data_IF_172166618014
#
_entry.id   IF_172166618014
#
_cell.length_a   1.000
_cell.length_b   1.000
_cell.length_c   1.000
_cell.angle_alpha   90.00
_cell.angle_beta   90.00
_cell.angle_gamma   90.00
#
_symmetry.space_group_name_H-M   'P 1'
#
loop_
_entity.id
_entity.type
_entity.pdbx_description
1 polymer ?
#
# COMPACT_ATOMS: atom_id res chain seq x y z
N UNK A 1 27.62 -36.00 -34.76
CA UNK A 1 26.10 -35.30 -34.75
C UNK A 1 24.80 -35.79 -34.01
N UNK A 2 24.42 -35.68 -33.09
CA UNK A 2 24.06 -36.14 -32.55
C UNK A 2 22.64 -35.87 -32.02
N UNK A 3 21.34 -36.68 -32.89
CA UNK A 3 20.24 -36.09 -33.01
C UNK A 3 19.32 -35.03 -31.88
N UNK A 4 18.90 -33.95 -31.88
CA UNK A 4 18.22 -33.09 -31.38
C UNK A 4 16.62 -33.60 -30.75
N UNK A 5 16.65 -34.77 -30.68
CA UNK A 5 15.40 -35.71 -29.84
C UNK A 5 14.95 -35.42 -28.53
N UNK A 6 15.65 -35.13 -27.40
CA UNK A 6 15.58 -34.85 -26.10
C UNK A 6 15.31 -33.73 -25.26
N UNK A 7 14.74 -32.95 -26.16
CA UNK A 7 14.12 -31.70 -25.61
C UNK A 7 12.41 -31.33 -25.92
N UNK A 8 12.20 -32.44 -25.91
CA UNK A 8 10.10 -31.98 -26.07
C UNK A 8 9.95 -31.59 -24.99
N UNK A 9 10.12 -30.41 -24.50
CA UNK A 9 9.66 -29.40 -23.10
C UNK A 9 8.38 -30.18 -23.26
N UNK A 10 7.83 -30.67 -22.17
CA UNK A 10 6.28 -31.37 -21.90
C UNK A 10 5.67 -29.91 -21.15
N UNK A 11 5.30 -29.26 -22.34
CA UNK A 11 4.28 -28.32 -21.41
C UNK A 11 3.50 -28.92 -20.91
N UNK A 12 3.07 -28.97 -19.43
CA UNK A 12 2.14 -29.12 -18.76
C UNK A 12 0.65 -27.96 -19.49
N UNK A 13 -0.36 -28.48 -19.90
CA UNK A 13 -1.42 -27.38 -20.13
C UNK A 13 -1.63 -27.15 -19.01
N UNK A 14 -1.26 -25.46 -18.86
CA UNK A 14 -2.17 -24.97 -17.75
C UNK A 14 -3.06 -24.40 -18.15
N UNK A 15 -4.41 -24.95 -17.33
CA UNK A 15 -5.82 -24.50 -18.63
C UNK A 15 -5.97 -23.45 -17.86
N UNK A 16 -7.09 -22.84 -18.74
CA UNK A 16 -7.24 -21.00 -19.35
C UNK A 16 -7.57 -21.06 -18.03
N UNK A 17 -8.51 -21.32 -17.35
CA UNK A 17 -8.30 -20.67 -15.67
C UNK A 17 -7.61 -21.03 -14.52
N UNK A 18 -6.14 -21.08 -14.86
CA UNK A 18 -5.28 -21.12 -13.84
C UNK A 18 -4.50 -19.85 -14.34
N UNK A 19 -4.56 -19.63 -15.39
CA UNK A 19 -4.07 -18.12 -16.23
C UNK A 19 -4.55 -17.08 -15.61
N UNK A 20 -6.20 -16.99 -15.76
CA UNK A 20 -6.39 -15.84 -15.13
C UNK A 20 -6.52 -15.45 -13.79
N UNK A 21 -6.29 -16.91 -13.05
CA UNK A 21 -5.90 -16.39 -11.29
C UNK A 21 -4.58 -16.21 -11.39
N UNK A 22 -3.89 -16.59 -12.04
CA UNK A 22 -1.91 -16.02 -12.14
C UNK A 22 -1.80 -14.72 -12.12
N UNK A 23 -2.93 -14.10 -13.07
CA UNK A 23 -2.45 -12.83 -13.57
C UNK A 23 -3.52 -11.74 -12.30
N UNK A 24 -4.27 -12.01 -11.88
CA UNK A 24 -5.38 -11.53 -10.80
C UNK A 24 -4.25 -11.78 -9.27
N UNK A 25 -3.43 -12.48 -9.37
CA UNK A 25 -1.92 -12.43 -8.14
C UNK A 25 -1.62 -11.43 -8.32
N UNK A 26 -0.48 -11.21 -9.25
CA UNK A 26 0.09 -10.63 -9.69
C UNK A 26 -0.30 -9.11 -9.76
N UNK A 27 -1.51 -8.76 -10.07
CA UNK A 27 -1.97 -7.48 -9.93
C UNK A 27 -2.28 -7.51 -8.56
N UNK A 28 -2.35 -7.95 -7.63
CA UNK A 28 -2.78 -7.99 -6.09
C UNK A 28 -1.16 -7.91 -5.96
N UNK A 29 -0.22 -8.61 -6.15
CA UNK A 29 1.00 -7.95 -5.28
C UNK A 29 1.53 -7.13 -5.81
N UNK A 30 1.68 -6.38 -7.04
CA UNK A 30 1.98 -5.16 -7.85
C UNK A 30 1.10 -3.56 -7.06
N UNK A 31 -0.09 -3.85 -6.89
CA UNK A 31 -0.89 -3.38 -6.56
C UNK A 31 -0.45 -2.55 -4.99
N UNK A 32 -0.29 -4.01 -3.96
CA UNK A 32 -0.06 -3.91 -2.67
C UNK A 32 1.30 -3.47 -2.33
N UNK A 33 2.32 -4.12 -3.30
CA UNK A 33 4.03 -3.57 -3.35
C UNK A 33 3.90 -1.83 -3.83
N UNK A 34 3.43 -1.08 -4.73
CA UNK A 34 2.98 0.27 -5.08
C UNK A 34 2.72 1.14 -4.14
N UNK A 35 1.41 0.38 -3.43
CA UNK A 35 0.84 1.24 -2.69
C UNK A 35 1.82 1.39 -0.94
N UNK A 36 2.44 0.31 -1.04
CA UNK A 36 3.44 -0.17 0.45
C UNK A 36 5.19 1.22 0.13
N UNK A 37 4.97 1.44 -1.20
CA UNK A 37 6.29 2.15 -1.46
C UNK A 37 5.96 3.35 -1.59
N UNK A 38 4.32 4.02 -1.84
CA UNK A 38 3.86 4.77 -1.85
C UNK A 38 3.67 5.63 -0.75
N UNK A 39 3.23 4.93 0.45
CA UNK A 39 2.72 4.79 1.85
C UNK A 39 4.40 5.66 2.42
N UNK A 40 4.98 4.52 1.97
CA UNK A 40 6.76 4.91 2.77
C UNK A 40 6.84 6.24 2.57
N UNK A 41 6.95 6.58 0.91
CA UNK A 41 7.80 7.85 0.97
C UNK A 41 6.63 9.30 1.11
N UNK A 42 5.54 9.03 1.35
CA UNK A 42 4.78 10.25 1.99
C UNK A 42 5.16 9.83 3.50
N UNK A 43 4.99 9.15 4.02
CA UNK A 43 5.20 9.41 5.36
C UNK A 43 7.41 9.97 5.89
N UNK A 44 7.70 9.77 4.70
CA UNK A 44 8.72 9.99 4.88
C UNK A 44 8.88 11.68 4.82
N UNK A 45 8.10 12.20 3.95
CA UNK A 45 7.91 13.42 3.36
C UNK A 45 7.35 14.58 4.65
N UNK A 46 6.21 13.43 5.30
CA UNK A 46 5.40 14.44 6.31
C UNK A 46 5.43 14.14 7.45
N UNK A 47 6.14 13.20 7.85
CA UNK A 47 6.44 12.78 9.10
C UNK A 47 7.37 12.77 9.86
N UNK A 48 8.77 12.98 8.70
CA UNK A 48 10.33 13.05 9.12
C UNK A 48 10.73 14.45 8.02
N UNK A 49 10.13 14.87 7.40
CA UNK A 49 10.74 16.05 6.85
C UNK A 49 9.93 17.08 7.82
N UNK A 50 10.60 17.98 7.94
CA UNK A 50 10.02 19.34 8.45
C UNK A 50 9.10 20.23 8.12
N UNK A 51 7.92 20.10 8.48
CA UNK A 51 7.09 21.46 8.44
C UNK A 51 8.07 22.72 9.00
N UNK A 52 8.56 23.75 8.09
CA UNK A 52 9.01 25.36 8.81
C UNK A 52 8.25 26.07 9.18
N UNK A 53 7.59 26.12 10.22
CA UNK A 53 6.55 27.00 10.60
C UNK A 53 7.45 28.47 10.54
N UNK A 54 7.78 29.82 10.00
CA UNK A 54 7.97 30.83 10.25
C UNK A 54 7.16 31.52 11.00
N UNK A 55 8.07 31.81 12.35
CA UNK A 55 7.56 33.32 13.26
C UNK A 55 8.34 34.31 13.01
N UNK A 56 7.74 35.62 13.33
CA UNK A 56 8.04 36.91 13.41
C UNK A 56 8.08 37.18 14.39
N UNK A 57 9.01 36.42 15.30
CA UNK A 57 8.91 36.80 17.03
C UNK A 57 10.10 35.53 17.69
N UNK A 58 10.97 36.04 18.04
CA UNK A 58 12.26 35.50 18.48
C UNK A 58 12.03 34.44 20.00
N UNK A 59 11.05 34.02 20.32
CA UNK A 59 10.62 33.63 21.57
C UNK A 59 10.46 32.17 21.90
N UNK A 60 9.91 31.50 20.73
CA UNK A 60 9.81 29.61 20.71
C UNK A 60 10.54 29.60 20.23
N UNK A 61 11.06 27.65 21.04
CA UNK A 61 11.88 26.98 19.82
C UNK A 61 10.95 26.52 19.07
N UNK A 62 11.43 26.16 17.67
CA UNK A 62 11.31 25.52 16.35
C UNK A 62 10.98 24.72 16.27
N UNK A 63 11.42 23.61 16.92
CA UNK A 63 11.17 22.52 16.66
C UNK A 63 9.78 22.06 17.61
N UNK A 64 9.19 23.03 18.69
CA UNK A 64 8.03 23.22 18.82
C UNK A 64 6.59 23.99 18.50
N UNK A 65 6.84 24.82 17.64
CA UNK A 65 6.11 25.12 16.47
C UNK A 65 5.95 24.63 15.31
N UNK A 66 6.78 24.09 14.31
CA UNK A 66 6.92 23.06 13.74
C UNK A 66 5.83 21.96 14.16
N UNK A 67 5.90 21.17 14.93
CA UNK A 67 5.28 19.87 15.65
C UNK A 67 3.88 20.54 15.72
N UNK A 68 3.84 21.68 16.44
CA UNK A 68 2.19 22.46 16.94
C UNK A 68 1.22 22.74 15.77
N UNK A 69 2.51 23.45 14.39
CA UNK A 69 1.62 23.58 12.73
C UNK A 69 0.92 22.04 12.18
N UNK A 70 2.08 21.37 12.44
CA UNK A 70 1.76 19.91 12.24
C UNK A 70 0.77 19.33 12.73
N UNK A 71 0.29 19.38 13.82
CA UNK A 71 -0.87 18.77 14.68
C UNK A 71 -1.83 19.57 14.60
N UNK A 72 -1.51 20.62 14.30
CA UNK A 72 -2.73 21.63 14.56
C UNK A 72 -3.48 21.97 12.73
N UNK A 73 -3.09 21.41 12.07
CA UNK A 73 -3.08 21.46 10.77
C UNK A 73 -2.65 22.61 10.08
N UNK A 74 -2.54 23.29 9.00
CA UNK A 74 -2.28 24.57 7.89
C UNK A 74 -3.89 25.56 7.39
N UNK A 75 -3.35 26.48 7.77
CA UNK A 75 -4.24 27.18 7.29
C UNK A 75 -4.16 28.07 5.76
N UNK A 76 -4.39 28.16 4.57
CA UNK A 76 -3.68 29.04 3.43
C UNK A 76 -4.90 29.98 3.21
N UNK A 77 -4.33 31.44 3.29
CA UNK A 77 -4.93 32.51 3.46
C UNK A 77 -4.50 32.78 1.89
N UNK A 78 -5.80 33.38 1.29
CA UNK A 78 -5.19 33.80 -0.50
C UNK A 78 -5.75 35.27 -0.39
N UNK A 79 -5.99 35.88 0.57
CA UNK A 79 -6.23 36.86 0.64
C UNK A 79 -4.48 37.49 1.26
N UNK A 80 -3.56 38.44 0.88
CA UNK A 80 -3.05 39.33 1.59
C UNK A 80 -3.26 40.00 2.97
N UNK A 81 -2.83 39.68 3.98
CA UNK A 81 -2.70 40.56 5.27
C UNK A 81 -4.21 41.50 5.45
N UNK A 82 -4.96 42.50 4.36
CA UNK A 82 -5.54 43.39 4.29
C UNK A 82 -7.22 43.03 3.89
N UNK A 83 -7.54 41.95 3.52
CA UNK A 83 -8.92 42.06 2.83
C UNK A 83 -9.72 40.41 3.52
N UNK A 84 -11.01 40.91 4.33
CA UNK A 84 -11.73 39.76 5.04
C UNK A 84 -12.53 38.65 4.46
N UNK A 85 -12.56 38.75 3.05
CA UNK A 85 -13.62 37.68 2.21
C UNK A 85 -13.23 36.68 1.76
N UNK A 86 -12.29 35.92 1.54
CA UNK A 86 -11.93 35.13 1.16
C UNK A 86 -11.91 33.67 2.17
N UNK A 87 -12.29 32.65 1.05
CA UNK A 87 -12.46 31.29 2.25
C UNK A 87 -10.96 30.35 2.60
N UNK A 88 -11.01 30.54 4.47
CA UNK A 88 -10.12 29.97 4.97
C UNK A 88 -9.67 28.71 4.18
N UNK A 89 -8.83 27.82 3.34
CA UNK A 89 -8.71 26.58 3.01
C UNK A 89 -7.25 25.65 4.04
N UNK A 90 -8.40 25.09 4.55
CA UNK A 90 -7.49 24.01 5.72
C UNK A 90 -6.71 22.88 5.24
N UNK A 91 -6.03 22.34 5.30
CA UNK A 91 -4.89 21.59 4.98
C UNK A 91 -4.59 20.58 6.23
N UNK A 92 -5.79 19.71 7.08
CA UNK A 92 -5.50 19.02 7.66
C UNK A 92 -5.25 17.39 7.27
N UNK A 93 -5.33 17.02 5.62
CA UNK A 93 -5.26 15.92 5.20
C UNK A 93 -3.83 15.24 5.47
N UNK A 94 -2.28 15.80 5.35
CA UNK A 94 -1.29 15.14 5.55
C UNK A 94 -0.91 14.03 6.81
N UNK A 95 -2.00 14.20 7.50
CA UNK A 95 -1.61 13.40 8.65
C UNK A 95 -2.60 11.79 8.13
N UNK A 96 -4.18 12.08 7.63
CA UNK A 96 -5.00 11.25 7.36
C UNK A 96 -4.51 10.03 6.37
N UNK A 97 -3.65 10.95 5.06
CA UNK A 97 -3.62 10.28 3.99
C UNK A 97 -2.67 9.17 3.87
N UNK A 98 -1.47 9.23 5.14
CA UNK A 98 -0.61 8.46 5.26
C UNK A 98 -1.02 7.12 5.62
N UNK A 99 -1.78 7.54 6.70
CA UNK A 99 -2.64 6.55 7.34
C UNK A 99 -3.60 5.59 6.58
N UNK A 100 -4.36 6.33 5.94
CA UNK A 100 -5.28 5.96 4.93
C UNK A 100 -4.56 4.59 3.61
N UNK A 101 -3.79 5.03 3.39
CA UNK A 101 -2.70 4.55 2.20
C UNK A 101 -2.80 3.02 2.99
N UNK A 102 -2.10 3.24 3.93
CA UNK A 102 -1.08 2.05 4.75
C UNK A 102 -2.70 1.21 5.10
N UNK A 103 -3.60 1.16 5.53
CA UNK A 103 -5.04 0.73 6.07
C UNK A 103 -4.96 0.22 4.61
N UNK A 104 -5.74 1.16 3.67
CA UNK A 104 -5.84 0.12 2.04
C UNK A 104 -4.77 -0.84 1.75
N UNK A 105 -3.18 -0.81 1.82
CA UNK A 105 -2.72 -1.69 1.93
C UNK A 105 -2.91 -3.30 2.35
N UNK A 106 -3.01 -2.77 3.91
CA UNK A 106 -3.82 -3.80 5.03
C UNK A 106 -5.13 -4.60 3.65
N UNK A 107 -6.17 -3.66 4.09
CA UNK A 107 -7.22 -4.49 3.58
C UNK A 107 -6.73 -5.06 2.26
N UNK A 108 -6.39 -4.94 0.80
CA UNK A 108 -6.17 -5.64 0.08
C UNK A 108 -5.29 -6.63 0.38
N UNK A 109 -4.54 -6.90 1.00
CA UNK A 109 -3.75 -8.30 1.12
C UNK A 109 -4.02 -9.02 2.48
N UNK A 110 -5.27 -8.69 3.07
CA UNK A 110 -6.24 -9.79 4.28
C UNK A 110 -6.50 -10.78 3.11
N UNK A 111 -7.76 -10.16 2.00
CA UNK A 111 -8.58 -11.51 2.07
C UNK A 111 -8.21 -12.32 0.87
N UNK A 112 -6.56 -12.29 0.27
CA UNK A 112 -5.48 -12.93 -0.49
C UNK A 112 -5.05 -13.85 1.09
N UNK A 113 -4.36 -13.23 1.81
CA UNK A 113 -3.54 -14.21 2.82
C UNK A 113 -4.95 -15.25 3.60
N UNK A 114 -6.01 -14.87 3.83
CA UNK A 114 -7.05 -15.33 4.49
C UNK A 114 -7.79 -16.74 3.17
N UNK A 115 -7.77 -16.12 2.12
CA UNK A 115 -7.56 -17.52 1.19
C UNK A 115 -7.10 -18.35 0.61
N UNK A 116 -5.54 -17.97 0.26
CA UNK A 116 -4.28 -18.52 0.10
C UNK A 116 -4.43 -19.56 1.51
N UNK A 117 -4.73 -19.41 2.95
CA UNK A 117 -4.83 -20.54 4.03
C UNK A 117 -6.06 -21.38 4.27
N UNK A 118 -7.02 -20.85 3.50
CA UNK A 118 -8.39 -21.60 3.32
C UNK A 118 -8.11 -22.64 2.21
N UNK A 119 -7.60 -22.11 1.20
CA UNK A 119 -7.40 -23.15 0.15
C UNK A 119 -6.03 -24.09 0.61
N UNK A 120 -5.07 -24.01 0.89
CA UNK A 120 -4.30 -24.94 1.42
C UNK A 120 -4.38 -25.99 2.53
N UNK A 121 -5.31 -25.60 3.25
CA UNK A 121 -6.25 -26.72 3.82
C UNK A 121 -7.12 -27.59 3.30
N UNK A 122 -7.55 -27.36 2.40
CA UNK A 122 -8.88 -27.81 1.70
C UNK A 122 -7.93 -28.78 0.62
N UNK A 123 -6.73 -28.56 0.30
CA UNK A 123 -6.06 -28.78 -0.88
C UNK A 123 -5.21 -30.25 0.22
N UNK A 124 -4.81 -30.00 1.63
CA UNK A 124 -4.45 -31.28 2.14
C UNK A 124 -5.44 -32.12 2.38
N UNK A 125 -6.66 -32.08 2.83
CA UNK A 125 -7.67 -32.85 2.95
C UNK A 125 -7.90 -33.54 1.82
N UNK A 126 -7.94 -33.12 0.47
CA UNK A 126 -8.05 -33.80 -0.79
C UNK A 126 -7.03 -34.77 -0.95
N UNK A 127 -5.91 -34.02 -0.67
CA UNK A 127 -4.77 -35.37 -1.16
C UNK A 127 -4.69 -36.35 -0.04
N UNK A 128 -5.16 -35.89 1.53
CA UNK A 128 -4.68 -37.32 2.20
C UNK A 128 -5.96 -38.17 2.00
N UNK A 129 -7.47 -38.24 1.70
CA UNK A 129 -8.60 -38.59 1.00
C UNK A 129 -8.31 -39.50 -0.38
N UNK A 130 -7.34 -39.11 -1.09
CA UNK A 130 -6.83 -39.94 -2.58
C UNK A 130 -6.25 -40.69 -1.93
N UNK A 131 -4.90 -40.60 -1.43
CA UNK A 131 -4.19 -41.37 -0.93
C UNK A 131 -4.87 -42.73 -0.01
N UNK A 132 -5.76 -42.72 0.90
CA UNK A 132 -6.84 -43.59 1.54
C UNK A 132 -7.51 -44.44 0.23
N UNK A 133 -7.86 -43.95 -0.69
CA UNK A 133 -8.66 -44.30 -1.44
C UNK A 133 -7.29 -45.36 -2.63
N UNK A 134 -6.41 -45.24 -2.97
CA UNK A 134 -5.28 -46.08 -3.35
C UNK A 134 -4.80 -46.81 -3.24
N UNK A 135 -5.01 -47.24 -1.50
CA UNK A 135 -4.56 -48.81 -0.99
C UNK A 135 -6.04 -49.87 -0.77
#
# INVERSE_FOLDING_TARGET
>A
MLPLTLLKWKSRDVSPKSRSLLIDFNQIRFRNLFLFCFALSIYRKYFVGNINCQIDGHRVNQSFLDTKCFINGTLTNFSGVDEPIFPFLYHDYYQWVSIVLLLQAISFHLPFRLWSKNIHSYVQELTIQKFEKSE
#
